data_IF_477239348666
#
_entry.id   IF_477239348666
#
_cell.length_a   1.000
_cell.length_b   1.000
_cell.length_c   1.000
_cell.angle_alpha   90.00
_cell.angle_beta   90.00
_cell.angle_gamma   90.00
#
_symmetry.space_group_name_H-M   'P 1'
#
loop_
_entity.id
_entity.type
_entity.pdbx_description
1 polymer ?
#
# COMPACT_ATOMS: atom_id res chain seq x y z
N UNK A 1 -27.08 6.38 3.30
CA UNK A 1 -26.35 6.33 2.48
C UNK A 1 -25.87 7.49 2.79
N UNK A 2 -25.98 7.88 3.29
CA UNK A 2 -25.95 8.61 3.14
C UNK A 2 -24.85 9.58 2.67
N UNK A 3 -24.44 8.87 2.04
CA UNK A 3 -23.02 9.67 1.28
C UNK A 3 -23.16 10.67 0.43
N UNK A 4 -24.70 10.88 -0.04
CA UNK A 4 -24.55 12.64 -0.56
C UNK A 4 -24.42 13.48 0.20
N UNK A 5 -24.16 13.56 1.52
CA UNK A 5 -23.99 14.57 2.58
C UNK A 5 -22.50 14.67 2.53
N UNK A 6 -21.51 13.81 1.78
CA UNK A 6 -20.06 14.41 1.55
C UNK A 6 -19.73 14.57 0.19
N UNK A 7 -20.90 14.86 -0.55
CA UNK A 7 -20.94 15.40 -1.89
C UNK A 7 -19.89 16.71 -2.03
N UNK A 8 -19.69 17.39 -1.03
CA UNK A 8 -18.94 18.52 -0.80
C UNK A 8 -17.58 18.48 -0.59
N UNK A 9 -17.27 17.40 0.34
CA UNK A 9 -15.99 16.94 0.54
C UNK A 9 -14.75 16.63 -0.50
N UNK A 10 -13.88 17.03 -0.59
CA UNK A 10 -12.91 16.75 -1.76
C UNK A 10 -12.84 14.92 -1.61
N UNK A 11 -13.10 14.56 -2.68
CA UNK A 11 -12.53 13.13 -2.92
C UNK A 11 -10.63 12.98 -3.34
N UNK A 12 -10.23 11.90 -2.21
CA UNK A 12 -9.21 11.35 -2.54
C UNK A 12 -9.21 10.28 -4.01
N UNK A 13 -8.61 11.09 -4.94
CA UNK A 13 -8.68 9.34 -5.88
C UNK A 13 -7.18 9.36 -6.56
N UNK A 14 -6.19 9.37 -6.44
CA UNK A 14 -4.90 9.01 -6.25
C UNK A 14 -3.73 9.19 -5.35
N UNK A 15 -3.30 8.45 -4.86
CA UNK A 15 -2.17 8.26 -3.98
C UNK A 15 -0.81 7.96 -5.17
N UNK A 16 0.58 8.66 -4.93
CA UNK A 16 1.53 8.19 -5.50
C UNK A 16 2.40 7.91 -4.49
N UNK A 17 3.38 6.45 -5.20
CA UNK A 17 4.54 6.74 -4.44
C UNK A 17 5.51 5.95 -5.58
N UNK A 18 7.05 6.66 -4.83
CA UNK A 18 7.85 6.59 -5.94
C UNK A 18 8.85 5.68 -5.71
N UNK A 19 9.54 4.76 -6.82
CA UNK A 19 10.11 3.61 -6.96
C UNK A 19 11.25 4.36 -8.04
N UNK A 20 12.21 2.74 -8.17
CA UNK A 20 13.28 3.36 -8.97
C UNK A 20 13.29 2.59 -10.23
N UNK A 21 12.65 1.20 -10.17
CA UNK A 21 12.45 0.52 -11.15
C UNK A 21 10.95 0.38 -11.46
N UNK A 22 9.95 0.78 -12.58
CA UNK A 22 9.03 0.57 -12.86
C UNK A 22 8.51 -0.82 -13.04
N UNK A 23 9.26 -1.76 -13.96
CA UNK A 23 8.74 -2.88 -13.79
C UNK A 23 8.49 -3.76 -13.15
N UNK A 24 10.21 -3.71 -11.96
CA UNK A 24 10.02 -4.51 -10.51
C UNK A 24 8.95 -3.76 -9.87
N UNK A 25 8.19 -2.80 -9.55
CA UNK A 25 7.81 -2.12 -8.61
C UNK A 25 6.48 -2.62 -9.42
N UNK A 26 5.61 -2.78 -10.77
CA UNK A 26 4.77 -3.60 -11.19
C UNK A 26 4.33 -4.69 -10.61
N UNK A 27 5.44 -5.56 -10.85
CA UNK A 27 5.44 -6.93 -10.30
C UNK A 27 5.69 -7.56 -8.69
N UNK A 28 6.07 -6.56 -8.27
CA UNK A 28 5.84 -6.33 -6.64
C UNK A 28 4.76 -6.53 -6.24
N UNK A 29 4.42 -4.86 -7.23
CA UNK A 29 2.52 -4.05 -6.28
C UNK A 29 1.62 -5.29 -6.83
N UNK A 30 1.78 -5.76 -7.88
CA UNK A 30 0.57 -6.92 -8.67
C UNK A 30 0.88 -8.36 -7.75
N UNK A 31 1.84 -8.09 -7.79
CA UNK A 31 1.50 -9.70 -6.58
C UNK A 31 1.37 -9.48 -5.06
N UNK A 32 1.92 -8.45 -4.58
CA UNK A 32 1.34 -8.08 -3.12
C UNK A 32 -0.39 -7.72 -3.03
N UNK A 33 -0.58 -6.58 -4.10
CA UNK A 33 -2.26 -6.53 -4.38
C UNK A 33 -3.02 -7.36 -4.90
N UNK A 34 -2.36 -8.49 -5.76
CA UNK A 34 -3.27 -9.33 -6.51
C UNK A 34 -4.25 -9.08 -7.52
N UNK A 35 -3.23 -8.04 -8.12
CA UNK A 35 -4.21 -8.10 -9.47
C UNK A 35 -2.99 -7.10 -10.15
N UNK A 36 -2.84 -6.86 -11.53
CA UNK A 36 -1.80 -6.77 -12.46
C UNK A 36 -1.73 -5.07 -12.88
N UNK A 37 -3.01 -4.52 -12.37
CA UNK A 37 -2.77 -2.49 -12.81
C UNK A 37 -2.58 -2.78 -14.13
N UNK A 38 -2.09 -1.51 -14.00
CA UNK A 38 -2.28 -0.85 -15.59
C UNK A 38 -1.15 0.03 -16.08
N UNK A 39 -0.19 0.07 -16.96
CA UNK A 39 0.54 0.75 -17.38
C UNK A 39 0.10 2.28 -17.95
N UNK A 40 0.57 3.16 -17.84
CA UNK A 40 0.29 3.87 -18.41
C UNK A 40 1.44 4.88 -18.89
N UNK A 41 1.15 6.34 -19.86
CA UNK A 41 2.67 6.71 -19.99
C UNK A 41 3.12 7.74 -18.59
N UNK A 42 4.52 8.41 -19.66
CA UNK A 42 5.03 9.12 -18.16
C UNK A 42 6.12 8.06 -16.91
N UNK A 43 6.13 6.81 -17.32
CA UNK A 43 6.89 5.72 -15.92
C UNK A 43 6.03 5.85 -14.93
N UNK A 44 4.49 5.70 -15.03
CA UNK A 44 3.79 5.34 -14.29
C UNK A 44 2.94 3.70 -14.50
N UNK A 45 2.65 3.30 -13.45
CA UNK A 45 1.74 2.35 -13.26
C UNK A 45 0.67 2.23 -12.35
N UNK A 46 -0.06 1.75 -12.50
CA UNK A 46 -1.45 2.62 -11.70
C UNK A 46 -2.16 0.89 -11.36
N UNK A 47 -2.83 0.76 -10.02
CA UNK A 47 -3.50 0.10 -9.34
C UNK A 47 -4.83 0.87 -9.03
N UNK A 48 -6.02 0.04 -9.12
CA UNK A 48 -7.53 0.66 -8.77
C UNK A 48 -7.54 -0.42 -7.34
N UNK A 49 -7.58 0.83 -6.10
CA UNK A 49 -7.87 0.52 -4.74
C UNK A 49 -8.92 0.92 -4.45
N UNK A 50 -10.36 -0.02 -4.98
CA UNK A 50 -11.42 0.65 -4.54
C UNK A 50 -11.61 1.78 -4.63
N UNK A 51 -11.51 2.12 -5.89
CA UNK A 51 -11.84 3.45 -6.08
C UNK A 51 -10.98 4.58 -5.96
N UNK A 52 -9.33 4.24 -5.10
CA UNK A 52 -8.25 4.70 -5.09
C UNK A 52 -7.54 4.69 -5.96
N UNK A 53 -6.79 5.17 -6.70
CA UNK A 53 -5.52 4.87 -7.52
C UNK A 53 -4.13 4.78 -7.12
N UNK A 54 -3.61 3.69 -6.66
CA UNK A 54 -2.21 3.59 -6.26
C UNK A 54 -1.52 3.66 -7.30
N UNK A 55 -0.14 5.06 -7.78
CA UNK A 55 0.25 5.64 -9.10
C UNK A 55 1.71 5.20 -8.20
N UNK A 56 2.20 3.87 -9.08
CA UNK A 56 3.40 3.66 -8.81
C UNK A 56 4.43 4.72 -9.55
N UNK A 57 5.15 5.36 -9.72
CA UNK A 57 5.95 6.35 -10.58
C UNK A 57 7.42 6.35 -10.05
N UNK A 58 8.15 6.04 -11.17
CA UNK A 58 9.70 6.29 -11.37
C UNK A 58 9.94 7.80 -12.01
N UNK A 59 11.00 7.87 -11.33
CA UNK A 59 11.07 9.61 -11.23
C UNK A 59 12.47 9.36 -11.93
N UNK A 60 13.39 7.79 -12.06
CA UNK A 60 14.95 8.41 -12.61
C UNK A 60 14.94 8.47 -14.11
N UNK A 61 13.52 7.93 -14.73
CA UNK A 61 13.72 8.86 -16.12
C UNK A 61 14.04 10.15 -16.54
N UNK A 62 13.34 11.13 -15.33
CA UNK A 62 13.62 11.95 -15.45
C UNK A 62 14.20 13.02 -14.70
N UNK A 63 15.58 12.28 -14.39
CA UNK A 63 17.08 12.12 -13.67
C UNK A 63 16.27 13.04 -12.36
N UNK A 64 15.65 12.42 -11.47
CA UNK A 64 15.35 12.69 -9.96
C UNK A 64 15.32 11.25 -9.06
N UNK A 65 15.98 11.23 -8.27
CA UNK A 65 16.03 10.52 -7.26
C UNK A 65 14.76 9.90 -6.47
N UNK A 66 14.02 8.65 -6.36
CA UNK A 66 12.59 8.47 -5.93
C UNK A 66 13.09 8.73 -4.06
N UNK A 67 11.80 9.09 -3.61
CA UNK A 67 11.75 10.11 -2.50
C UNK A 67 10.50 8.75 -1.48
N UNK A 68 10.57 8.05 -0.71
CA UNK A 68 9.93 7.08 0.28
C UNK A 68 8.85 8.09 0.34
N UNK A 69 7.38 7.81 0.54
CA UNK A 69 6.05 8.44 1.23
C UNK A 69 6.74 8.41 3.06
N UNK A 70 6.14 9.81 3.73
CA UNK A 70 6.68 10.10 4.67
C UNK A 70 5.88 8.85 6.21
N UNK A 71 5.34 8.33 5.17
CA UNK A 71 4.14 7.48 6.36
C UNK A 71 3.40 6.18 5.54
N UNK A 72 2.77 5.55 6.63
CA UNK A 72 2.30 3.96 5.89
C UNK A 72 1.12 4.27 4.93
N UNK A 73 0.50 3.84 3.95
CA UNK A 73 -0.38 3.67 3.34
C UNK A 73 -1.32 2.37 4.02
N UNK A 74 -2.57 2.98 4.11
CA UNK A 74 -3.20 2.28 4.89
C UNK A 74 -4.58 1.42 3.88
N UNK A 75 -4.32 -0.18 3.78
CA UNK A 75 -5.40 -1.09 3.09
C UNK A 75 -5.96 -1.52 3.79
N UNK A 76 -7.58 -1.66 3.88
CA UNK A 76 -8.06 -2.63 4.31
C UNK A 76 -8.45 -4.08 3.29
N UNK A 77 -8.28 -4.76 3.76
CA UNK A 77 -8.44 -6.75 3.01
C UNK A 77 -9.14 -7.01 3.53
N UNK A 78 -10.04 -8.14 2.66
CA UNK A 78 -10.47 -9.01 3.47
C UNK A 78 -10.34 -10.49 3.71
N UNK A 79 -9.01 -11.03 3.17
CA UNK A 79 -8.59 -11.64 3.66
C UNK A 79 -6.59 -11.44 4.22
N UNK A 80 -6.78 -11.13 5.30
CA UNK A 80 -5.62 -10.57 5.89
C UNK A 80 -4.37 -11.81 5.51
N UNK A 81 -4.51 -12.56 5.84
CA UNK A 81 -3.26 -14.31 5.98
C UNK A 81 -2.83 -14.27 4.99
N UNK A 82 -3.59 -13.70 3.99
CA UNK A 82 -3.21 -14.31 2.14
C UNK A 82 -2.27 -13.36 2.09
N UNK A 83 -2.64 -11.86 2.29
CA UNK A 83 -1.85 -10.91 1.87
C UNK A 83 -0.62 -10.73 2.61
N UNK A 84 -0.71 -11.26 3.85
CA UNK A 84 0.63 -11.66 4.86
C UNK A 84 1.47 -12.59 4.34
N UNK A 85 0.60 -13.59 3.50
CA UNK A 85 1.83 -14.68 2.71
C UNK A 85 2.24 -14.43 1.64
N UNK A 86 1.62 -13.29 0.84
CA UNK A 86 2.35 -12.85 -0.23
C UNK A 86 2.96 -11.61 -0.09
N UNK A 87 2.82 -11.04 0.60
CA UNK A 87 4.40 -10.14 1.47
C UNK A 87 5.56 -10.80 1.56
N UNK A 88 5.31 -11.79 2.89
CA UNK A 88 5.95 -12.51 3.20
C UNK A 88 6.88 -13.36 1.98
N UNK A 89 6.13 -13.87 1.01
CA UNK A 89 7.47 -14.72 -0.45
C UNK A 89 8.16 -13.42 -1.32
N UNK A 90 7.43 -12.06 -0.79
CA UNK A 90 8.24 -11.21 -1.61
C UNK A 90 9.63 -10.25 -0.48
N UNK A 91 9.49 -11.20 0.82
CA UNK A 91 10.52 -10.63 1.57
C UNK A 91 10.17 -9.17 1.51
N UNK A 92 9.00 -8.58 2.15
CA UNK A 92 8.02 -7.27 2.17
C UNK A 92 7.90 -7.26 3.79
N UNK A 93 7.88 -8.14 4.24
CA UNK A 93 7.03 -7.81 5.96
C UNK A 93 8.30 -6.79 6.47
N UNK A 94 7.64 -6.06 7.50
CA UNK A 94 8.43 -4.51 7.91
C UNK A 94 9.64 -5.12 9.09
N UNK A 95 10.41 -4.88 8.94
CA UNK A 95 11.36 -5.13 10.25
C UNK A 95 11.22 -4.52 11.43
N UNK A 96 10.73 -3.71 11.30
CA UNK A 96 10.46 -2.91 12.76
C UNK A 96 9.32 -3.17 13.81
N UNK A 97 9.33 -2.55 14.55
CA UNK A 97 8.36 -2.76 16.02
C UNK A 97 7.34 -2.18 15.95
N UNK A 98 6.11 -2.44 16.01
CA UNK A 98 5.06 -1.20 16.32
C UNK A 98 4.02 -1.70 17.50
N UNK A 99 4.68 -0.92 18.64
CA UNK A 99 3.80 -0.69 19.72
C UNK A 99 4.51 -2.16 20.63
N UNK A 100 5.66 -2.45 20.02
CA UNK A 100 6.54 -3.52 21.02
C UNK A 100 6.29 -4.62 20.54
N UNK A 101 5.47 -4.83 19.15
CA UNK A 101 5.11 -6.10 18.74
C UNK A 101 5.73 -6.20 17.25
N UNK A 102 6.11 -7.02 16.58
CA UNK A 102 7.01 -7.35 15.28
C UNK A 102 5.87 -6.61 14.45
N UNK A 103 6.25 -5.61 13.59
CA UNK A 103 5.22 -4.99 12.59
C UNK A 103 4.77 -5.75 11.57
N UNK A 104 5.99 -6.97 10.86
CA UNK A 104 5.67 -7.62 10.14
C UNK A 104 5.10 -9.04 10.20
N UNK A 105 4.17 -8.61 11.54
CA UNK A 105 3.86 -9.99 12.29
C UNK A 105 2.09 -9.68 12.43
N UNK A 106 1.27 -10.52 11.47
CA UNK A 106 -0.35 -10.05 12.35
C UNK A 106 -0.27 -10.22 13.44
N UNK A 107 -1.27 -8.90 13.80
CA UNK A 107 -1.04 -8.36 15.18
C UNK A 107 -2.17 -7.67 15.26
N UNK A 108 -3.12 -8.25 17.01
CA UNK A 108 -4.08 -7.14 17.16
C UNK A 108 -3.74 -5.72 17.92
N UNK A 109 -3.82 -4.56 17.06
CA UNK A 109 -3.17 -3.61 17.74
C UNK A 109 -4.26 -3.00 18.99
N UNK A 110 -3.48 -2.09 19.68
CA UNK A 110 -4.08 -1.08 20.93
C UNK A 110 -5.51 -0.78 20.67
N UNK A 111 -5.55 -0.31 19.57
CA UNK A 111 -6.56 0.09 19.03
C UNK A 111 -8.10 -0.61 18.22
N UNK A 112 -7.66 -1.73 18.03
CA UNK A 112 -8.48 -2.58 18.08
C UNK A 112 -8.18 -3.63 16.53
N UNK A 113 -7.25 -2.45 15.56
CA UNK A 113 -7.88 -3.24 14.39
C UNK A 113 -6.73 -4.18 14.66
N UNK A 114 -7.06 -5.31 13.07
CA UNK A 114 -5.94 -6.71 13.11
C UNK A 114 -5.29 -6.49 11.98
N UNK A 115 -3.84 -5.97 12.19
CA UNK A 115 -3.11 -5.66 10.92
C UNK A 115 -1.50 -6.53 10.77
N UNK A 116 -0.87 -5.90 9.88
CA UNK A 116 0.48 -6.25 9.53
C UNK A 116 1.58 -5.58 8.49
N UNK A 117 2.47 -4.67 8.78
CA UNK A 117 2.84 -3.37 7.87
C UNK A 117 4.11 -4.20 6.62
N UNK A 118 4.54 -3.75 6.08
CA UNK A 118 4.94 -4.32 4.58
C UNK A 118 5.95 -3.31 4.58
N UNK A 119 6.99 -3.39 4.10
CA UNK A 119 8.13 -1.78 3.21
C UNK A 119 8.43 -2.56 1.85
N UNK A 120 8.29 -1.88 0.76
CA UNK A 120 8.71 -1.99 -0.18
C UNK A 120 10.04 -1.92 -0.70
N UNK A 121 10.66 -2.22 -1.99
CA UNK A 121 12.31 -1.93 -1.82
C UNK A 121 13.13 -0.90 -2.07
N UNK A 122 11.61 0.54 -2.07
CA UNK A 122 12.03 1.64 -2.32
C UNK A 122 11.68 2.61 -0.78
N UNK A 123 11.50 1.74 0.03
CA UNK A 123 11.25 2.25 1.52
C UNK A 123 9.82 3.06 1.47
N UNK A 124 8.84 2.32 0.70
CA UNK A 124 7.41 2.70 1.22
C UNK A 124 6.85 2.00 2.26
N UNK A 125 6.36 2.95 2.74
CA UNK A 125 5.47 2.27 4.35
C UNK A 125 4.34 1.59 4.26
N UNK A 126 3.76 0.23 3.69
CA UNK A 126 2.62 -0.03 3.85
C UNK A 126 1.75 -0.92 5.00
N UNK A 127 0.65 -0.92 5.34
CA UNK A 127 0.01 -1.34 6.39
C UNK A 127 -1.33 -1.60 5.74
N UNK A 128 -1.62 -3.13 6.26
CA UNK A 128 -2.63 -4.50 5.82
C UNK A 128 -3.64 -4.24 6.74
N UNK A 129 -4.95 -4.24 6.91
CA UNK A 129 -5.84 -3.86 7.90
C UNK A 129 -6.34 -4.87 7.78
N UNK A 130 -7.65 -6.05 8.64
CA UNK A 130 -8.45 -7.26 8.36
C UNK A 130 -9.58 -6.09 8.20
N UNK A 131 -10.48 -6.05 7.52
CA UNK A 131 -11.56 -5.32 7.44
C UNK A 131 -12.93 -5.74 8.43
N UNK A 132 -13.46 -4.81 9.13
CA UNK A 132 -14.14 -5.39 10.21
C UNK A 132 -13.64 -5.30 11.58
N UNK A 133 -12.42 -4.99 11.15
CA UNK A 133 -11.46 -4.35 12.35
C UNK A 133 -11.05 -3.10 12.15
N UNK A 134 -11.44 -2.00 11.30
CA UNK A 134 -10.98 -0.61 11.22
C UNK A 134 -11.54 0.19 12.09
N UNK A 135 -10.23 0.87 12.72
CA UNK A 135 -10.45 2.03 13.29
C UNK A 135 -10.78 3.14 12.59
N UNK A 136 -11.66 4.05 12.35
CA UNK A 136 -12.03 5.05 11.87
C UNK A 136 -12.77 6.46 12.56
#
# INVERSE_FOLDING_TARGET
>A
MPSATNSKTPKIFRVTLEVADLDKAAKFYGKLLGTEGKRHPGARHYFDCGGVILAVLDPTAGGMTPTPGPKSLYFAVTDLEAVHGRAKTLNALAPYKVHGEPGGAVTKRPWGERSFYVVDPWGNDLCFVEEGTLYT
#
